data_IF_294574160250
#
_entry.id   IF_294574160250
#
_cell.length_a   1.000
_cell.length_b   1.000
_cell.length_c   1.000
_cell.angle_alpha   90.00
_cell.angle_beta   90.00
_cell.angle_gamma   90.00
#
_symmetry.space_group_name_H-M   'P 1'
#
loop_
_entity.id
_entity.type
_entity.pdbx_description
1 polymer ?
#
# COMPACT_ATOMS: atom_id res chain seq x y z
N UNK A 1 -17.13 4.61 -7.68
CA UNK A 1 -16.77 4.86 -6.25
C UNK A 1 -15.87 4.38 -5.60
N UNK A 2 -14.59 5.01 -4.51
CA UNK A 2 -13.63 5.50 -4.31
C UNK A 2 -14.06 4.56 -2.79
N UNK A 3 -12.66 3.56 -2.10
CA UNK A 3 -12.92 3.20 -0.71
C UNK A 3 -11.74 3.57 -0.66
N UNK A 4 -11.46 4.52 0.43
CA UNK A 4 -9.88 5.27 0.75
C UNK A 4 -9.42 4.55 1.97
N UNK A 5 -7.93 3.96 1.94
CA UNK A 5 -7.51 3.02 2.86
C UNK A 5 -6.38 4.15 3.64
N UNK A 6 -6.16 4.59 4.46
CA UNK A 6 -5.80 5.54 4.67
C UNK A 6 -4.68 4.93 6.00
N UNK A 7 -3.37 5.38 5.81
CA UNK A 7 -2.50 4.77 6.82
C UNK A 7 -1.16 5.99 7.25
N UNK A 8 -0.73 5.87 8.18
CA UNK A 8 0.42 6.88 8.32
C UNK A 8 1.72 6.20 8.57
N UNK A 9 3.01 6.21 7.60
CA UNK A 9 3.76 5.51 7.78
C UNK A 9 4.67 5.95 8.97
N UNK A 10 5.83 5.01 9.40
CA UNK A 10 6.80 5.06 10.71
C UNK A 10 7.92 4.53 10.45
N UNK A 11 8.42 4.36 11.29
CA UNK A 11 9.92 3.86 11.82
C UNK A 11 9.45 2.09 11.87
N UNK A 12 8.41 1.88 11.87
CA UNK A 12 7.89 0.43 12.17
C UNK A 12 7.95 -0.65 11.58
N UNK A 13 7.55 -1.76 11.93
CA UNK A 13 7.98 -3.07 10.85
C UNK A 13 6.60 -3.12 9.59
N UNK A 14 6.76 -3.81 8.89
CA UNK A 14 5.70 -4.40 8.05
C UNK A 14 4.21 -4.68 8.52
N UNK A 15 4.45 -5.37 9.72
CA UNK A 15 3.61 -5.52 10.54
C UNK A 15 2.35 -4.82 11.01
N UNK A 16 2.72 -3.32 11.40
CA UNK A 16 2.13 -1.80 11.44
C UNK A 16 1.86 -1.60 10.52
N UNK A 17 2.37 -1.85 9.58
CA UNK A 17 1.49 -0.85 8.46
C UNK A 17 0.33 -2.26 8.32
N UNK A 18 0.46 -3.51 8.43
CA UNK A 18 -0.41 -4.24 7.98
C UNK A 18 -1.31 -4.14 8.82
N UNK A 19 -1.42 -4.33 10.01
CA UNK A 19 -2.31 -3.75 11.28
C UNK A 19 -2.65 -2.48 10.81
N UNK A 20 -2.31 -1.46 10.38
CA UNK A 20 -3.65 0.01 9.82
C UNK A 20 -4.13 -0.13 9.03
N UNK A 21 -3.72 -1.23 7.92
CA UNK A 21 -4.93 -1.23 6.99
C UNK A 21 -5.73 -1.85 7.02
N UNK A 22 -5.44 -3.17 8.16
CA UNK A 22 -7.25 -4.29 8.67
C UNK A 22 -7.88 -2.87 9.15
N UNK A 23 -7.19 -2.14 10.01
CA UNK A 23 -7.70 -1.12 11.04
C UNK A 23 -8.48 0.20 10.16
N UNK A 24 -8.17 0.38 9.18
CA UNK A 24 -8.76 1.07 7.67
C UNK A 24 -9.61 0.17 7.38
N UNK A 25 -9.72 -0.72 7.21
CA UNK A 25 -10.07 -1.56 6.53
C UNK A 25 -11.78 -2.12 7.64
N UNK A 26 -11.91 -1.40 8.95
CA UNK A 26 -12.56 -1.65 9.91
C UNK A 26 -12.65 -3.17 10.55
N UNK A 27 -11.46 -3.86 10.64
CA UNK A 27 -11.04 -5.16 10.92
C UNK A 27 -9.89 -4.96 12.32
N UNK A 28 -10.52 -5.70 13.30
CA UNK A 28 -9.62 -5.95 14.14
C UNK A 28 -8.68 -7.10 14.04
N UNK A 29 -7.61 -7.00 13.49
CA UNK A 29 -6.81 -8.16 13.19
C UNK A 29 -5.65 -8.03 14.32
N UNK A 30 -5.93 -9.20 15.54
CA UNK A 30 -5.33 -9.69 16.56
C UNK A 30 -3.42 -10.35 16.29
N UNK A 31 -3.80 -10.70 14.36
CA UNK A 31 -2.53 -11.84 14.10
C UNK A 31 -1.34 -10.85 14.41
N UNK A 32 -0.18 -12.19 14.70
CA UNK A 32 0.96 -11.33 14.38
C UNK A 32 1.60 -11.95 13.43
N UNK A 33 0.66 -12.89 12.40
CA UNK A 33 1.21 -13.38 11.16
C UNK A 33 1.19 -12.37 9.77
N UNK A 34 2.16 -12.07 9.20
CA UNK A 34 1.99 -11.07 7.81
C UNK A 34 1.04 -11.81 6.98
N UNK A 35 1.09 -13.48 6.80
CA UNK A 35 0.54 -14.14 5.74
C UNK A 35 -1.00 -13.95 6.27
N UNK A 36 -1.55 -13.81 7.11
CA UNK A 36 -2.94 -13.90 7.93
C UNK A 36 -3.13 -12.82 7.80
N UNK A 37 -2.63 -11.89 8.00
CA UNK A 37 -3.17 -10.38 7.73
C UNK A 37 -3.72 -10.15 6.06
N UNK A 38 -2.27 -10.52 5.24
CA UNK A 38 -2.00 -10.62 4.02
C UNK A 38 -3.19 -11.10 3.41
N UNK A 39 -3.76 -12.08 3.64
CA UNK A 39 -4.60 -13.30 3.38
C UNK A 39 -5.69 -12.60 3.85
N UNK A 40 -6.54 -11.58 5.12
CA UNK A 40 -7.68 -11.00 5.60
C UNK A 40 -7.87 -9.81 4.58
N UNK A 41 -6.53 -8.95 4.78
CA UNK A 41 -6.59 -7.67 3.08
C UNK A 41 -7.17 -7.86 2.08
N UNK A 42 -6.67 -8.73 1.56
CA UNK A 42 -6.68 -9.33 -0.03
C UNK A 42 -8.23 -10.28 0.25
N UNK A 43 -8.86 -10.56 0.62
CA UNK A 43 -10.31 -10.83 0.91
C UNK A 43 -11.44 -9.74 0.82
N UNK A 44 -10.76 -9.00 2.00
CA UNK A 44 -11.90 -7.66 2.09
C UNK A 44 -11.37 -6.38 0.53
N UNK A 45 -10.39 -6.55 0.21
CA UNK A 45 -10.63 -5.94 -1.41
C UNK A 45 -10.62 -6.73 -2.33
N UNK A 46 -10.89 -7.90 -2.46
CA UNK A 46 -11.95 -8.84 -3.13
C UNK A 46 -13.36 -8.29 -3.24
N UNK A 47 -14.00 -8.22 -2.01
CA UNK A 47 -15.48 -7.72 -1.82
C UNK A 47 -15.46 -6.44 -1.80
N UNK A 48 -14.48 -5.26 -2.24
CA UNK A 48 -14.65 -4.11 -2.18
C UNK A 48 -14.57 -3.54 -3.58
N UNK A 49 -13.77 -4.56 -4.28
CA UNK A 49 -13.62 -4.64 -6.21
C UNK A 49 -15.50 -4.81 -6.75
N UNK A 50 -15.53 -6.42 -5.69
CA UNK A 50 -16.83 -7.01 -6.26
C UNK A 50 -17.95 -5.99 -6.28
N UNK A 51 -18.26 -5.23 -5.26
CA UNK A 51 -19.04 -3.78 -4.79
C UNK A 51 -18.95 -2.57 -6.12
N UNK A 52 -18.30 -2.91 -6.78
CA UNK A 52 -17.99 -1.59 -7.59
C UNK A 52 -17.25 -0.59 -7.73
N UNK A 53 -16.20 -1.15 -6.23
CA UNK A 53 -15.45 0.00 -5.32
C UNK A 53 -14.17 0.07 -5.90
N UNK A 54 -13.20 0.96 -6.00
CA UNK A 54 -12.02 1.06 -6.26
C UNK A 54 -11.00 0.61 -5.02
N UNK A 55 -10.39 0.36 -4.96
CA UNK A 55 -9.53 0.52 -3.22
C UNK A 55 -8.10 1.46 -3.98
N UNK A 56 -7.94 2.98 -2.46
CA UNK A 56 -6.71 3.59 -3.00
C UNK A 56 -5.93 3.39 -1.46
N UNK A 57 -5.02 2.71 -1.55
CA UNK A 57 -4.07 2.98 -0.88
C UNK A 57 -3.55 4.25 0.00
N UNK A 58 -3.74 5.33 0.47
CA UNK A 58 -2.92 6.26 1.07
C UNK A 58 -1.99 6.06 2.09
N UNK A 59 -0.47 6.68 1.64
CA UNK A 59 0.47 6.13 3.04
C UNK A 59 0.97 8.16 3.13
N UNK A 60 0.54 8.45 4.56
CA UNK A 60 1.09 9.45 4.95
C UNK A 60 2.20 9.44 5.33
N UNK A 61 3.11 10.46 5.57
CA UNK A 61 4.51 10.54 5.91
C UNK A 61 5.54 9.41 5.46
N UNK A 62 5.06 9.12 4.40
CA UNK A 62 5.84 7.84 3.60
C UNK A 62 7.09 8.02 3.69
N UNK A 63 8.41 9.22 4.02
CA UNK A 63 9.33 9.52 3.79
C UNK A 63 9.91 8.63 5.12
N UNK A 64 9.01 8.47 6.32
CA UNK A 64 9.27 7.29 6.86
C UNK A 64 9.26 6.15 6.99
N UNK A 65 8.82 5.44 5.66
CA UNK A 65 8.73 4.32 5.67
C UNK A 65 10.34 3.39 5.55
N UNK A 66 10.61 2.45 5.69
CA UNK A 66 11.98 1.51 5.38
C UNK A 66 12.12 1.13 4.32
N UNK A 67 12.90 0.79 3.52
CA UNK A 67 12.88 0.41 2.43
C UNK A 67 12.50 -0.79 2.16
N UNK A 68 13.19 -1.54 3.52
CA UNK A 68 12.35 -3.30 3.63
C UNK A 68 10.92 -3.17 3.20
N UNK A 69 10.15 -2.11 3.42
CA UNK A 69 8.73 -2.20 3.82
C UNK A 69 8.47 -1.89 3.04
N UNK A 70 8.50 -0.82 2.07
CA UNK A 70 8.02 -1.47 0.51
C UNK A 70 8.68 -1.64 -0.44
N UNK A 71 9.67 -2.62 -0.12
CA UNK A 71 9.97 -3.49 -1.16
C UNK A 71 8.96 -4.81 -1.40
N UNK A 72 7.96 -5.11 0.22
CA UNK A 72 7.04 -6.00 0.64
C UNK A 72 5.79 -5.49 0.51
N UNK A 73 5.71 -4.51 -0.02
CA UNK A 73 4.37 -3.84 -0.38
C UNK A 73 3.67 -4.10 -1.63
N UNK A 74 4.83 -4.32 -2.93
CA UNK A 74 4.10 -4.86 -3.87
C UNK A 74 3.37 -6.03 -4.17
N UNK A 75 4.08 -6.74 -2.62
CA UNK A 75 3.02 -8.71 -2.55
C UNK A 75 1.68 -8.20 -2.27
N UNK A 76 1.16 -7.09 -1.53
CA UNK A 76 -0.18 -6.62 -1.11
C UNK A 76 -1.13 -6.11 -2.39
N UNK A 77 -0.64 -6.09 -3.38
CA UNK A 77 -0.96 -5.19 -4.65
C UNK A 77 -1.24 -6.54 -5.58
N UNK A 78 -0.25 -7.49 -5.45
CA UNK A 78 -0.40 -8.80 -6.42
C UNK A 78 -1.74 -10.05 -6.00
N UNK A 79 -2.48 -9.69 -6.83
CA UNK A 79 -3.86 -10.99 -7.36
C UNK A 79 -3.87 -11.75 -8.01
N UNK A 80 -4.20 -12.84 -7.45
CA UNK A 80 -3.72 -14.24 -8.03
C UNK A 80 -4.59 -14.51 -9.30
N UNK A 81 -5.68 -13.46 -9.35
CA UNK A 81 -7.08 -13.58 -10.62
C UNK A 81 -6.97 -12.65 -10.95
N UNK A 82 -6.24 -12.07 -12.07
CA UNK A 82 -6.32 -11.51 -13.44
C UNK A 82 -5.42 -10.20 -13.69
N UNK A 83 -4.27 -10.23 -13.00
CA UNK A 83 -2.79 -9.76 -13.63
C UNK A 83 -3.05 -7.41 -13.67
N UNK A 84 -3.66 -7.53 -13.61
CA UNK A 84 -3.87 -5.84 -13.10
C UNK A 84 -3.93 -5.27 -12.03
N UNK A 85 -3.02 -4.73 -11.15
CA UNK A 85 -2.58 -3.73 -9.90
C UNK A 85 -4.41 -3.34 -9.65
N UNK A 86 -4.75 -4.06 -8.51
CA UNK A 86 -6.03 -3.16 -8.22
C UNK A 86 -6.60 -2.53 -7.44
N UNK A 87 -5.18 -1.99 -6.62
CA UNK A 87 -5.12 -0.57 -5.57
C UNK A 87 -4.13 0.39 -6.21
N UNK A 88 -4.47 1.23 -6.96
CA UNK A 88 -3.30 2.52 -6.61
C UNK A 88 -2.79 2.85 -5.59
N UNK A 89 -1.56 3.54 -5.37
CA UNK A 89 -0.95 3.90 -4.10
C UNK A 89 -0.64 5.21 -4.34
N UNK A 90 -1.13 6.11 -3.25
CA UNK A 90 -0.68 7.53 -2.81
C UNK A 90 0.18 7.47 -1.99
N UNK A 91 1.60 8.14 -2.32
CA UNK A 91 2.55 8.49 -1.24
C UNK A 91 2.27 9.83 -0.78
N UNK A 92 2.07 10.09 0.54
CA UNK A 92 2.03 11.76 0.91
C UNK A 92 3.69 11.64 1.49
N UNK A 93 4.30 12.98 1.72
CA UNK A 93 5.34 12.74 2.50
C UNK A 93 6.19 14.60 1.81
N UNK A 94 7.52 14.43 2.84
CA UNK A 94 8.37 15.59 3.17
C UNK A 94 9.17 15.48 1.51
N UNK A 95 9.85 16.58 0.90
CA UNK A 95 10.47 16.39 -0.27
C UNK A 95 11.59 15.15 0.08
N UNK A 96 12.14 14.80 0.82
CA UNK A 96 13.32 14.01 0.92
C UNK A 96 12.17 12.68 0.84
N UNK A 97 11.23 12.35 0.35
CA UNK A 97 11.00 11.38 -0.54
C UNK A 97 11.24 10.89 -1.70
N UNK A 98 11.47 11.88 -2.34
CA UNK A 98 12.03 11.89 -3.74
C UNK A 98 12.72 11.63 -4.04
N UNK A 99 13.83 12.21 -2.84
CA UNK A 99 15.38 11.13 -3.24
C UNK A 99 14.88 10.20 -2.51
N UNK A 100 14.46 9.33 -1.91
CA UNK A 100 14.75 8.08 -1.31
C UNK A 100 13.79 7.08 -2.49
N UNK A 101 12.34 7.61 -2.86
CA UNK A 101 12.18 6.74 -3.98
C UNK A 101 12.75 7.12 -5.53
N UNK A 102 13.52 7.71 -6.14
CA UNK A 102 14.05 7.96 -7.01
C UNK A 102 15.20 7.18 -7.50
N UNK A 103 16.04 6.85 -6.26
CA UNK A 103 17.31 5.89 -6.13
C UNK A 103 17.06 4.55 -6.44
N UNK A 104 15.75 3.93 -6.05
CA UNK A 104 15.25 2.66 -5.64
C UNK A 104 14.12 2.09 -6.94
N UNK A 105 13.45 3.50 -6.96
CA UNK A 105 12.41 2.91 -8.13
C UNK A 105 12.51 2.58 -9.73
N UNK A 106 13.77 3.20 -9.96
CA UNK A 106 14.81 2.72 -10.95
C UNK A 106 14.87 0.80 -11.46
N UNK A 107 13.92 0.09 -11.50
CA UNK A 107 13.93 -0.93 -12.54
C UNK A 107 12.93 -1.59 -12.56
N UNK A 108 12.16 -1.77 -11.54
CA UNK A 108 11.21 -3.28 -11.85
C UNK A 108 9.37 -2.25 -11.32
N UNK A 109 9.56 -1.30 -10.59
CA UNK A 109 8.34 -0.61 -10.99
C UNK A 109 7.96 -0.02 -12.40
N UNK A 110 9.19 0.83 -12.72
CA UNK A 110 9.08 1.35 -13.87
C UNK A 110 8.27 0.60 -15.12
N UNK A 111 8.74 -0.45 -15.22
CA UNK A 111 8.80 -1.43 -16.21
C UNK A 111 6.86 -2.29 -16.51
N UNK A 112 6.65 -2.22 -15.06
CA UNK A 112 5.47 -2.99 -14.99
C UNK A 112 4.74 -2.62 -14.29
N UNK A 113 4.48 -1.37 -14.10
CA UNK A 113 3.34 -0.25 -13.52
C UNK A 113 2.92 0.79 -14.31
N UNK A 114 2.12 0.02 -14.87
CA UNK A 114 1.48 1.14 -16.27
C UNK A 114 0.25 2.22 -14.55
N UNK A 115 1.09 3.01 -14.54
CA UNK A 115 0.48 4.45 -13.71
C UNK A 115 -0.33 4.30 -12.30
N UNK A 116 0.52 3.62 -11.50
CA UNK A 116 -0.63 2.91 -10.32
C UNK A 116 0.29 3.84 -9.11
N UNK A 117 1.29 4.34 -8.90
CA UNK A 117 1.64 5.08 -7.93
C UNK A 117 1.78 6.70 -7.91
N UNK A 118 0.94 7.29 -7.31
CA UNK A 118 0.91 8.84 -7.50
C UNK A 118 1.78 8.85 -6.22
N UNK A 119 2.83 9.86 -6.00
CA UNK A 119 3.69 10.66 -5.55
C UNK A 119 2.97 11.96 -4.90
N UNK A 120 2.36 12.40 -4.04
CA UNK A 120 1.82 14.05 -3.47
C UNK A 120 2.69 14.58 -2.53
N UNK A 121 2.77 15.56 -2.95
CA UNK A 121 4.49 16.29 -2.19
C UNK A 121 3.78 17.56 -1.16
N UNK A 122 3.66 17.29 0.11
CA UNK A 122 3.08 18.49 0.85
C UNK A 122 4.27 19.78 1.24
N UNK A 123 3.94 20.49 0.62
CA UNK A 123 4.71 21.82 0.80
C UNK A 123 4.45 22.26 2.12
#
# INVERSE_FOLDING_TARGET
MYRLIAVVAGTGSVLEILRQICLSLDVECRSHSIATLLKTIKNILIEIIQSKQIPVLIIDEAQLIRLEVFAQMHTIGQFDMDSKPVMPVILSGQNNLIGNLMYHTSRPIASRADGHILLVNLM
#
